data_IF_394369749429
#
_entry.id   IF_394369749429
#
_cell.length_a   1.000
_cell.length_b   1.000
_cell.length_c   1.000
_cell.angle_alpha   90.00
_cell.angle_beta   90.00
_cell.angle_gamma   90.00
#
_symmetry.space_group_name_H-M   'P 1'
#
loop_
_entity.id
_entity.type
_entity.pdbx_description
1 polymer ?
#
# COMPACT_ATOMS: atom_id res chain seq x y z
N UNK A 1 -2.67 6.06 -14.82
CA UNK A 1 -4.01 6.26 -13.80
C UNK A 1 -4.48 5.14 -13.32
N UNK A 2 -4.05 4.32 -12.24
CA UNK A 2 -5.06 3.49 -11.81
C UNK A 2 -6.60 3.56 -11.25
N UNK A 3 -6.97 2.87 -11.79
CA UNK A 3 -8.57 2.14 -11.45
C UNK A 3 -8.25 2.16 -9.72
N UNK A 4 -9.13 2.94 -9.30
CA UNK A 4 -9.43 2.69 -7.44
C UNK A 4 -9.96 1.68 -7.36
N UNK A 5 -11.64 1.48 -7.96
CA UNK A 5 -12.16 -0.12 -7.48
C UNK A 5 -11.29 -1.03 -7.64
N UNK A 6 -11.01 -1.41 -8.66
CA UNK A 6 -10.08 -2.44 -8.65
C UNK A 6 -8.42 -2.94 -8.29
N UNK A 7 -7.83 -1.27 -7.27
CA UNK A 7 -7.07 -1.47 -6.54
C UNK A 7 -7.48 -2.06 -5.11
N UNK A 8 -8.59 -1.61 -4.70
CA UNK A 8 -9.34 -2.37 -4.13
C UNK A 8 -10.02 -3.60 -3.51
N UNK A 9 -9.63 -3.88 -4.71
CA UNK A 9 -10.44 -5.69 -4.66
C UNK A 9 -8.66 -6.61 -4.47
N UNK A 10 -7.89 -6.34 -4.72
CA UNK A 10 -6.43 -6.59 -4.35
C UNK A 10 -6.48 -6.98 -2.92
N UNK A 11 -5.89 -8.14 -2.57
CA UNK A 11 -5.74 -8.30 -1.11
C UNK A 11 -4.02 -7.53 -0.90
N UNK A 12 -3.23 -7.19 -1.95
CA UNK A 12 -1.94 -6.42 -1.43
C UNK A 12 -1.72 -5.67 -2.30
N UNK A 13 -1.56 -4.34 -2.21
CA UNK A 13 -1.41 -3.48 -3.07
C UNK A 13 0.31 -3.02 -3.48
N UNK A 14 1.09 -2.80 -4.28
CA UNK A 14 2.52 -1.86 -4.88
C UNK A 14 2.28 -1.09 -3.86
N UNK A 15 3.45 -0.23 -3.63
CA UNK A 15 3.69 0.93 -2.59
C UNK A 15 3.10 1.73 -3.70
N UNK A 16 3.79 2.10 -4.72
CA UNK A 16 3.02 2.99 -6.50
C UNK A 16 1.56 2.62 -5.95
N UNK A 17 0.55 1.75 -5.97
CA UNK A 17 -0.16 1.65 -6.02
C UNK A 17 -1.08 2.67 -5.00
N UNK A 18 -0.83 2.13 -3.21
CA UNK A 18 -0.72 2.41 -2.27
C UNK A 18 -0.79 4.23 -2.20
N UNK A 19 0.02 4.16 -2.85
CA UNK A 19 0.33 6.24 -2.68
C UNK A 19 -0.11 6.76 -3.70
N UNK A 20 -0.63 6.15 -4.41
CA UNK A 20 -1.87 6.80 -5.69
C UNK A 20 -3.05 6.60 -4.97
N UNK A 21 -3.26 5.72 -3.84
CA UNK A 21 -4.67 5.18 -3.21
C UNK A 21 -5.37 6.46 -2.21
N UNK A 22 -4.05 6.68 -1.29
CA UNK A 22 -3.83 7.52 -0.71
C UNK A 22 -3.43 9.36 -0.88
N UNK A 23 -3.26 9.28 -2.48
CA UNK A 23 -2.25 10.75 -2.48
C UNK A 23 -1.35 11.50 -1.99
N UNK A 24 -0.31 10.45 -1.36
CA UNK A 24 1.06 10.78 -0.85
C UNK A 24 2.50 10.23 -1.86
N UNK A 25 3.07 10.56 -1.33
CA UNK A 25 4.22 9.89 -1.99
C UNK A 25 4.72 8.53 -1.53
N UNK A 26 4.72 7.97 -2.72
CA UNK A 26 5.43 6.35 -2.23
C UNK A 26 6.76 6.31 -0.78
N UNK A 27 7.57 7.42 -0.91
CA UNK A 27 8.68 7.48 0.29
C UNK A 27 7.76 7.34 1.51
N UNK A 28 6.67 8.27 1.70
CA UNK A 28 5.56 8.50 2.91
C UNK A 28 4.76 6.72 3.05
N UNK A 29 4.33 6.01 2.38
CA UNK A 29 4.03 4.50 2.36
C UNK A 29 5.07 3.82 3.01
N UNK A 30 6.44 3.74 2.84
CA UNK A 30 7.73 3.37 3.06
C UNK A 30 7.46 3.48 4.58
N UNK A 31 7.94 4.69 4.96
CA UNK A 31 7.98 5.45 6.14
C UNK A 31 6.93 4.72 7.33
N UNK A 32 5.56 4.59 6.64
CA UNK A 32 4.42 4.42 7.67
C UNK A 32 4.61 2.65 7.45
N UNK A 33 5.41 1.90 6.62
CA UNK A 33 5.16 0.46 7.15
C UNK A 33 6.63 0.41 8.05
N UNK A 34 7.10 1.03 7.97
CA UNK A 34 8.75 0.87 8.89
C UNK A 34 8.28 1.61 10.97
N UNK A 35 7.34 2.59 10.25
CA UNK A 35 6.49 2.94 11.96
C UNK A 35 5.81 2.24 11.86
N UNK A 36 5.16 0.88 11.37
CA UNK A 36 4.23 0.06 11.81
C UNK A 36 2.82 0.61 11.30
N UNK A 37 2.51 1.60 11.10
CA UNK A 37 1.38 2.44 10.83
C UNK A 37 0.40 1.79 9.67
N UNK A 38 1.27 1.23 8.74
CA UNK A 38 1.05 0.31 7.41
C UNK A 38 1.35 -1.16 7.65
N UNK A 39 0.66 -2.18 7.88
CA UNK A 39 0.64 -3.61 7.48
C UNK A 39 1.57 -4.04 6.05
N UNK A 40 2.91 -4.13 6.52
CA UNK A 40 3.41 -4.22 4.46
C UNK A 40 3.72 -6.02 4.80
N UNK A 41 3.77 -6.40 3.86
CA UNK A 41 4.21 -8.05 3.59
C UNK A 41 5.32 -8.13 2.86
N UNK A 42 6.56 -9.17 2.71
CA UNK A 42 7.52 -9.21 2.04
C UNK A 42 6.78 -10.34 1.14
N UNK A 43 7.18 -9.92 0.11
CA UNK A 43 6.99 -11.27 -1.07
C UNK A 43 8.29 -12.03 -0.87
N UNK A 44 8.02 -13.76 -1.44
CA UNK A 44 8.98 -14.86 -1.81
C UNK A 44 10.23 -13.82 -2.65
N UNK A 45 9.85 -12.57 -3.64
CA UNK A 45 10.53 -12.12 -4.80
C UNK A 45 11.33 -11.37 -4.38
N UNK A 46 11.55 -10.78 -2.76
CA UNK A 46 12.41 -9.50 -2.30
C UNK A 46 11.45 -7.97 -2.32
N UNK A 47 10.16 -8.01 -2.82
CA UNK A 47 9.35 -7.26 -3.00
C UNK A 47 8.71 -6.83 -1.76
N UNK A 48 8.43 -5.70 -0.57
CA UNK A 48 7.13 -5.23 -0.70
C UNK A 48 6.07 -4.49 -1.32
N UNK A 49 4.73 -5.42 -0.74
CA UNK A 49 3.47 -5.06 -0.46
C UNK A 49 2.87 -4.02 0.67
N UNK A 50 1.63 -3.99 0.39
CA UNK A 50 0.89 -2.87 1.57
C UNK A 50 -0.52 -3.95 1.62
N UNK A 51 -0.50 -4.69 2.57
CA UNK A 51 -1.86 -5.05 2.56
C UNK A 51 -2.92 -4.43 2.50
N UNK A 52 -4.20 -4.28 1.47
CA UNK A 52 -5.06 -3.04 1.55
C UNK A 52 -6.02 -3.04 2.38
N UNK A 53 -6.33 -4.32 3.38
CA UNK A 53 -7.05 -3.65 4.89
C UNK A 53 -6.48 -2.69 5.43
N UNK A 54 -5.27 -2.43 5.74
CA UNK A 54 -4.36 -1.48 6.46
C UNK A 54 -4.83 -0.46 5.82
N UNK A 55 -4.79 -0.30 4.01
CA UNK A 55 -5.02 1.11 3.69
C UNK A 55 -6.53 1.64 4.26
N UNK A 56 -7.62 0.52 3.95
CA UNK A 56 -8.76 1.19 4.12
C UNK A 56 -9.01 2.06 5.75
N UNK A 57 -8.29 1.63 6.36
CA UNK A 57 -7.95 2.43 7.76
C UNK A 57 -7.52 3.88 7.65
N UNK A 58 -7.09 4.43 6.91
CA UNK A 58 -7.01 5.57 6.02
C UNK A 58 -7.53 6.33 4.97
N UNK A 59 -8.24 5.31 4.59
CA UNK A 59 -9.43 6.30 3.75
C UNK A 59 -10.61 6.36 4.01
#
# INVERSE_FOLDING_TARGET
MYDTALLLQKPNLRIDEAAALLGVHHNTIRRWIDEGKLTGVRMADGHRRVATASILEFL
#
